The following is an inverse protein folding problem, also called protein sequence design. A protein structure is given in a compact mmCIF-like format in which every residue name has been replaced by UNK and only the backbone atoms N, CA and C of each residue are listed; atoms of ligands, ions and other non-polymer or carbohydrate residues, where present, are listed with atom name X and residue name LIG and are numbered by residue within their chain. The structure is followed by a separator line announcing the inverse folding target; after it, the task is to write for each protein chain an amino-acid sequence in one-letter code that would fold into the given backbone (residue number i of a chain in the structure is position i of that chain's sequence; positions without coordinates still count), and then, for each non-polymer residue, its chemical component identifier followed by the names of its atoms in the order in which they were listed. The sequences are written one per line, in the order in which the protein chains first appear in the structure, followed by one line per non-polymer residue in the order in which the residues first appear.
data_IF_387385023361
#
_entry.id   IF_387385023361
#
_cell.length_a   1.000
_cell.length_b   1.000
_cell.length_c   1.000
_cell.angle_alpha   90.00
_cell.angle_beta   90.00
_cell.angle_gamma   90.00
#
_symmetry.space_group_name_H-M   'P 1'
#
loop_
_entity.id
_entity.type
_entity.pdbx_description
1 polymer ?
#
# COMPACT_ATOMS: atom_id res chain seq x y z
N UNK A 1 11.72 7.06 -22.71
CA UNK A 1 10.56 5.65 -22.38
C UNK A 1 9.64 5.49 -20.95
N UNK A 2 8.33 5.61 -20.98
CA UNK A 2 7.81 5.75 -19.89
C UNK A 2 7.48 4.24 -19.62
N UNK A 3 8.10 3.91 -18.31
CA UNK A 3 8.27 2.09 -17.75
C UNK A 3 6.37 2.01 -17.87
N UNK A 4 6.43 0.30 -18.64
CA UNK A 4 4.84 0.34 -18.87
C UNK A 4 4.48 0.06 -16.96
N UNK A 5 2.85 0.39 -16.88
CA UNK A 5 2.41 1.05 -15.90
C UNK A 5 2.49 -1.01 -14.97
N UNK A 6 2.42 -1.16 -13.56
CA UNK A 6 2.63 -1.73 -12.92
C UNK A 6 1.36 -2.43 -12.39
N UNK A 7 1.03 -4.13 -12.80
CA UNK A 7 -0.38 -4.54 -12.49
C UNK A 7 -0.15 -4.86 -11.20
N UNK A 8 -1.29 -4.55 -10.31
CA UNK A 8 -1.72 -4.50 -9.02
C UNK A 8 -2.97 -5.27 -8.97
N UNK A 9 -2.96 -6.68 -8.27
CA UNK A 9 -3.85 -7.29 -7.82
C UNK A 9 -3.89 -7.44 -6.46
N UNK A 10 -5.62 -8.00 -5.30
CA UNK A 10 -5.85 -8.28 -4.49
C UNK A 10 -5.37 -9.96 -4.43
N UNK A 11 -4.76 -10.17 -3.27
CA UNK A 11 -4.48 -11.46 -3.05
C UNK A 11 -5.02 -11.65 -1.24
N UNK A 12 -5.67 -12.65 -1.07
CA UNK A 12 -6.39 -12.65 0.15
C UNK A 12 -5.91 -13.90 0.45
N UNK A 13 -5.20 -14.97 0.12
CA UNK A 13 -4.23 -16.27 0.31
C UNK A 13 -3.25 -16.37 -0.85
N UNK A 14 -2.65 -17.40 -0.32
CA UNK A 14 -1.57 -17.90 -1.58
C UNK A 14 -2.07 -17.95 -2.85
N UNK A 15 -3.09 -18.93 -2.51
CA UNK A 15 -3.36 -19.32 -4.01
C UNK A 15 -3.81 -18.02 -4.90
N UNK A 16 -4.85 -16.92 -4.13
CA UNK A 16 -4.83 -15.93 -4.89
C UNK A 16 -3.38 -15.36 -5.29
N UNK A 17 -2.77 -15.30 -4.50
CA UNK A 17 -1.45 -14.26 -4.80
C UNK A 17 -0.62 -14.98 -6.05
N UNK A 18 -0.29 -16.85 -6.00
CA UNK A 18 -0.50 -17.32 -7.17
C UNK A 18 -0.73 -17.54 -8.60
N UNK A 19 -2.23 -16.70 -8.52
CA UNK A 19 -2.84 -17.17 -9.07
C UNK A 19 -2.87 -15.78 -10.28
N UNK A 20 -2.55 -14.54 -9.20
CA UNK A 20 -2.64 -13.48 -9.98
C UNK A 20 -1.07 -13.16 -10.42
N UNK A 21 -0.16 -13.90 -9.76
CA UNK A 21 1.36 -13.94 -11.21
C UNK A 21 1.06 -15.04 -12.16
N UNK A 22 0.41 -15.95 -11.92
CA UNK A 22 0.56 -16.09 -13.36
C UNK A 22 -0.53 -16.03 -14.65
N UNK A 23 -1.15 -14.92 -14.24
CA UNK A 23 -1.69 -13.75 -14.87
C UNK A 23 -1.19 -12.83 -14.89
N UNK A 24 0.18 -12.46 -14.78
CA UNK A 24 0.98 -11.29 -15.11
C UNK A 24 1.04 -10.22 -14.02
N UNK A 25 0.32 -10.38 -12.93
CA UNK A 25 0.27 -9.54 -12.00
C UNK A 25 2.06 -8.96 -11.46
N UNK A 26 2.68 -7.86 -11.56
CA UNK A 26 3.76 -7.60 -11.15
C UNK A 26 3.57 -7.24 -9.65
N UNK A 27 2.61 -7.01 -8.92
CA UNK A 27 2.39 -6.89 -7.28
C UNK A 27 1.31 -7.39 -6.91
N UNK A 28 1.32 -7.80 -5.83
CA UNK A 28 -0.09 -8.14 -4.97
C UNK A 28 -0.48 -7.24 -3.51
N UNK A 29 -1.16 -7.01 -3.14
CA UNK A 29 -1.43 -6.65 -1.94
C UNK A 29 -2.67 -7.53 -0.68
N UNK A 30 -2.22 -7.21 0.18
CA UNK A 30 -2.95 -8.51 1.44
C UNK A 30 -3.27 -7.50 2.81
N UNK A 31 -4.28 -7.73 3.30
CA UNK A 31 -4.46 -6.87 4.68
C UNK A 31 -3.75 -7.33 5.76
N UNK A 32 -3.47 -7.04 6.54
CA UNK A 32 -2.62 -6.97 8.01
C UNK A 32 -4.11 -7.17 8.92
N UNK A 33 -3.91 -8.01 9.19
CA UNK A 33 -5.19 -8.70 10.18
C UNK A 33 -5.94 -7.49 11.14
N UNK A 34 -5.47 -6.97 11.67
CA UNK A 34 -6.02 -5.72 12.39
C UNK A 34 -5.88 -4.99 12.13
N UNK A 35 -5.26 -4.12 11.25
CA UNK A 35 -5.37 -2.69 10.61
C UNK A 35 -5.80 -2.78 9.16
N UNK A 36 -6.42 -3.54 8.97
CA UNK A 36 -6.93 -3.39 7.01
C UNK A 36 -8.80 -3.85 7.25
N UNK A 37 -9.12 -3.05 6.15
CA UNK A 37 -10.68 -3.25 6.18
C UNK A 37 -10.81 -4.84 5.53
N UNK A 38 -9.77 -4.97 5.02
CA UNK A 38 -10.02 -6.44 4.06
C UNK A 38 -10.10 -7.64 5.04
N UNK A 39 -10.08 -8.03 6.67
CA UNK A 39 -9.89 -8.58 7.32
C UNK A 39 -10.97 -9.83 7.18
N UNK A 40 -12.39 -9.95 6.31
CA UNK A 40 -12.92 -10.94 6.15
C UNK A 40 -12.68 -12.12 5.01
N UNK A 41 -11.78 -11.83 3.76
CA UNK A 41 -11.37 -12.48 2.91
C UNK A 41 -9.48 -12.33 2.93
N UNK A 42 -9.17 -12.70 4.26
CA UNK A 42 -7.50 -12.36 4.29
C UNK A 42 -6.41 -13.50 5.33
N UNK A 43 -6.44 -15.13 4.51
CA UNK A 43 -5.82 -15.61 5.14
C UNK A 43 -4.76 -15.79 5.95
N UNK A 44 -3.53 -14.15 5.51
CA UNK A 44 -2.45 -14.24 6.46
C UNK A 44 -2.55 -13.43 8.00
N UNK A 45 -3.31 -14.67 8.58
CA UNK A 45 -3.86 -14.11 9.89
C UNK A 45 -2.82 -13.91 10.88
N UNK A 46 -1.30 -14.37 10.41
CA UNK A 46 -0.17 -14.78 11.36
C UNK A 46 0.80 -14.44 10.34
N UNK A 47 2.00 -13.66 11.76
CA UNK A 47 3.19 -13.65 10.66
C UNK A 47 4.22 -14.28 9.69
N UNK A 48 3.89 -16.04 10.31
CA UNK A 48 4.75 -17.00 9.62
C UNK A 48 3.82 -17.52 7.96
N UNK A 49 2.96 -17.30 7.73
CA UNK A 49 2.07 -17.27 6.79
C UNK A 49 2.63 -15.77 5.88
N UNK A 50 2.53 -14.50 6.65
CA UNK A 50 2.77 -13.31 5.56
C UNK A 50 4.20 -13.47 5.45
N UNK A 51 5.34 -13.66 6.32
CA UNK A 51 5.91 -13.72 5.76
C UNK A 51 6.83 -15.00 4.45
N UNK A 52 6.18 -16.22 4.54
CA UNK A 52 5.86 -16.84 3.50
C UNK A 52 5.82 -16.38 2.36
N UNK A 53 4.27 -15.45 2.45
CA UNK A 53 3.92 -15.21 0.84
C UNK A 53 4.70 -14.17 0.06
N UNK A 54 5.23 -13.20 1.04
CA UNK A 54 6.43 -11.83 0.86
C UNK A 54 7.82 -12.98 0.49
N UNK A 55 8.04 -14.01 0.80
CA UNK A 55 9.23 -14.19 0.55
C UNK A 55 9.24 -15.35 -0.70
N UNK A 56 8.24 -15.95 -1.34
CA UNK A 56 7.47 -16.42 -2.11
C UNK A 56 7.44 -15.20 -3.40
N UNK A 57 6.93 -14.16 -3.18
CA UNK A 57 6.57 -12.94 -4.40
C UNK A 57 7.90 -12.86 -4.46
N UNK A 58 8.95 -12.23 -3.54
CA UNK A 58 10.15 -11.84 -4.19
C UNK A 58 11.32 -12.89 -4.66
N UNK A 59 11.16 -14.22 -4.34
CA UNK A 59 11.76 -15.20 -5.07
C UNK A 59 11.08 -15.17 -6.76
N UNK A 60 9.91 -14.87 -7.03
CA UNK A 60 9.40 -14.47 -8.34
C UNK A 60 9.67 -12.96 -8.69
N UNK A 61 10.92 -12.38 -8.27
CA UNK A 61 10.87 -11.17 -8.68
C UNK A 61 9.43 -9.98 -8.57
N UNK A 62 8.81 -10.32 -7.70
CA UNK A 62 7.13 -9.79 -7.64
C UNK A 62 7.17 -8.94 -6.60
N UNK A 63 6.61 -8.11 -6.25
CA UNK A 63 6.18 -7.59 -5.45
C UNK A 63 5.05 -7.48 -4.23
N UNK A 64 5.03 -7.69 -2.63
CA UNK A 64 4.10 -7.86 -2.05
C UNK A 64 3.76 -6.09 -1.25
N UNK A 65 2.59 -6.08 -1.15
CA UNK A 65 2.17 -4.76 -0.50
C UNK A 65 1.48 -5.02 0.27
N UNK A 66 1.79 -4.65 2.15
CA UNK A 66 0.70 -5.21 3.15
C UNK A 66 -0.09 -3.89 3.23
N UNK A 67 -1.20 -4.22 3.38
CA UNK A 67 -2.65 -3.54 3.43
C UNK A 67 -2.93 -2.47 5.31
N UNK A 68 -2.64 -1.31 5.76
CA UNK A 68 -2.87 -1.11 6.77
C UNK A 68 -3.68 0.32 6.94
N UNK A 69 -5.21 -0.02 6.38
CA UNK A 69 -5.66 1.27 5.76
C UNK A 69 -6.74 1.50 6.30
N UNK A 70 -7.15 0.68 8.08
CA UNK A 70 -8.35 1.53 8.77
C UNK A 70 -7.83 2.57 9.03
N UNK A 71 -8.71 3.88 9.83
CA UNK A 71 -8.69 5.04 10.48
C UNK A 71 -9.01 4.47 11.85
N UNK A 72 -8.02 4.55 12.67
CA UNK A 72 -8.37 3.62 13.80
C UNK A 72 -8.55 4.78 14.95
N UNK A 73 -9.36 4.26 15.97
CA UNK A 73 -9.82 4.51 17.43
C UNK A 73 -8.17 4.84 18.24
N UNK A 74 -8.22 5.72 19.52
CA UNK A 74 -6.90 5.86 20.13
C UNK A 74 -6.43 4.90 20.92
N UNK A 75 -7.31 3.64 21.15
CA UNK A 75 -6.92 2.60 21.27
C UNK A 75 -6.21 1.51 20.62
N UNK A 76 -6.48 1.67 19.46
CA UNK A 76 -5.27 0.96 18.41
C UNK A 76 -3.95 2.08 17.78
N UNK A 77 -4.20 2.90 18.31
CA UNK A 77 -3.56 4.04 17.74
C UNK A 77 -2.12 3.69 18.78
N UNK A 78 -2.53 3.28 19.91
CA UNK A 78 -1.19 2.80 21.43
C UNK A 78 -0.51 1.95 21.03
N UNK A 79 -0.80 0.98 20.38
CA UNK A 79 -0.49 -0.30 20.01
C UNK A 79 0.04 -0.48 18.52
N UNK A 80 -0.21 0.67 17.39
CA UNK A 80 -0.03 0.53 16.17
C UNK A 80 1.54 0.43 15.60
N UNK A 81 2.40 1.01 16.47
CA UNK A 81 4.46 0.53 16.01
C UNK A 81 4.37 -1.02 16.56
N UNK A 82 4.05 -0.97 17.51
CA UNK A 82 4.22 -2.47 18.25
C UNK A 82 4.20 -3.81 17.71
N UNK A 83 2.67 -3.54 17.44
CA UNK A 83 2.09 -4.26 16.44
C UNK A 83 2.44 -4.49 14.80
N UNK A 84 3.05 -3.75 14.46
CA UNK A 84 3.51 -3.37 12.74
C UNK A 84 4.99 -3.70 12.83
N UNK A 85 5.54 -3.59 13.93
CA UNK A 85 7.27 -3.99 13.87
C UNK A 85 7.10 -5.09 13.30
N UNK A 86 7.02 -6.23 13.62
CA UNK A 86 7.27 -7.58 12.89
C UNK A 86 6.87 -7.87 11.89
N UNK A 87 5.98 -7.00 10.82
CA UNK A 87 5.37 -7.05 9.46
C UNK A 87 6.48 -6.08 9.13
N UNK A 88 6.87 -4.63 9.35
CA UNK A 88 8.03 -4.06 8.61
C UNK A 88 9.04 -5.26 8.40
N UNK A 89 9.38 -5.52 9.91
CA UNK A 89 10.62 -6.78 9.47
C UNK A 89 10.57 -7.51 8.21
N UNK A 90 9.56 -8.29 7.63
CA UNK A 90 9.01 -9.08 6.75
C UNK A 90 9.62 -8.18 5.55
N UNK A 91 9.97 -6.81 5.55
CA UNK A 91 10.39 -6.42 4.65
C UNK A 91 9.04 -6.55 3.56
N UNK A 92 7.82 -6.16 3.38
CA UNK A 92 6.94 -6.31 2.20
C UNK A 92 7.46 -4.83 1.61
N UNK A 93 6.87 -4.55 0.14
CA UNK A 93 7.69 -3.08 -0.64
C UNK A 93 7.22 -2.44 -0.50
N UNK A 94 5.94 -1.83 0.49
CA UNK A 94 5.06 -0.84 0.89
C UNK A 94 4.09 -1.61 1.43
N UNK A 95 3.66 -0.28 2.84
CA UNK A 95 2.18 -0.26 3.27
C UNK A 95 1.15 0.67 3.29
N UNK A 96 -0.15 -0.04 2.47
CA UNK A 96 -0.96 1.00 1.59
C UNK A 96 -1.57 1.78 3.21
N UNK A 97 -1.91 2.97 3.67
CA UNK A 97 -2.36 3.44 4.41
C UNK A 97 -3.41 4.72 4.16
N UNK A 98 -4.20 4.66 5.62
CA UNK A 98 -4.76 5.50 4.75
C UNK A 98 -5.21 6.56 6.06
N UNK A 99 -4.79 6.60 7.00
CA UNK A 99 -4.80 7.29 8.30
C UNK A 99 -3.64 8.32 8.72
N UNK A 100 -3.74 9.63 8.58
CA UNK A 100 -2.68 10.64 8.32
C UNK A 100 -1.83 10.41 10.28
N UNK A 101 -2.33 10.30 11.14
CA UNK A 101 -1.62 10.15 12.23
C UNK A 101 -0.86 8.89 11.88
N UNK A 102 -1.02 7.70 11.59
CA UNK A 102 -0.16 6.58 11.78
C UNK A 102 0.82 6.71 10.44
N UNK A 103 0.54 7.09 9.74
CA UNK A 103 1.66 7.33 8.34
C UNK A 103 2.74 8.33 8.83
N UNK A 104 2.64 9.13 9.66
CA UNK A 104 3.42 10.06 10.22
C UNK A 104 4.28 9.29 11.60
N UNK A 105 2.99 8.48 11.89
CA UNK A 105 4.37 7.51 12.94
C UNK A 105 5.07 6.43 12.42
N UNK A 106 4.52 6.00 11.45
CA UNK A 106 5.38 5.16 10.19
C UNK A 106 6.47 6.14 9.70
N UNK A 107 6.29 7.19 9.42
CA UNK A 107 7.78 8.21 8.80
C UNK A 107 8.14 7.94 9.55
N UNK A 108 8.40 8.48 10.82
CA UNK A 108 9.54 9.25 11.73
C UNK A 108 10.02 7.49 12.58
N UNK A 109 9.16 6.16 12.33
CA UNK A 109 9.96 5.35 12.76
C UNK A 109 10.45 4.34 11.84
N UNK A 110 9.72 4.38 10.76
CA UNK A 110 11.30 3.50 10.07
C UNK A 110 10.88 4.54 8.35
N UNK A 111 11.48 5.74 8.20
CA UNK A 111 11.66 6.26 7.22
C UNK A 111 12.03 5.48 6.09
N UNK A 112 12.72 4.60 5.77
CA UNK A 112 12.85 3.68 4.52
C UNK A 112 11.82 3.18 4.37
N UNK A 113 10.93 2.66 5.06
CA UNK A 113 9.43 1.91 4.33
C UNK A 113 8.48 2.85 3.30
N UNK A 114 8.77 2.19 2.29
CA UNK A 114 7.81 2.82 1.39
C UNK A 114 6.39 2.76 1.31
N UNK A 115 5.46 4.04 2.16
CA UNK A 115 4.47 4.49 2.55
C UNK A 115 3.49 4.92 0.87
N UNK A 116 1.88 3.72 0.71
CA UNK A 116 1.12 4.32 -0.22
C UNK A 116 0.23 5.13 0.14
N UNK A 117 -0.67 5.54 -0.26
CA UNK A 117 -1.58 6.18 0.27
C UNK A 117 -2.96 5.64 -0.57
N UNK A 118 -3.64 4.94 0.46
CA UNK A 118 -4.60 4.33 0.27
C UNK A 118 -6.05 4.85 -0.37
N UNK A 119 -6.82 4.41 -1.24
CA UNK A 119 -8.10 4.78 -1.75
C UNK A 119 -8.36 5.51 -0.55
N UNK A 120 -8.84 5.05 0.56
CA UNK A 120 -9.65 5.38 1.75
C UNK A 120 -9.61 6.67 2.17
N UNK A 121 -8.08 7.35 1.90
CA UNK A 121 -7.46 8.60 1.72
C UNK A 121 -8.56 10.03 1.01
N UNK A 122 -9.19 8.99 0.39
CA UNK A 122 -10.47 10.14 -0.46
C UNK A 122 -9.30 10.91 -2.00
N UNK A 123 -8.42 10.60 -1.95
CA UNK A 123 -7.48 11.71 -3.03
C UNK A 123 -8.18 11.55 -4.27
N UNK A 124 -8.76 12.68 -4.65
CA UNK A 124 -9.30 13.26 -5.76
C UNK A 124 -8.97 14.84 -7.30
N UNK A 125 -7.84 14.99 -6.12
CA UNK A 125 -7.60 16.56 -7.04
C UNK A 125 -5.92 16.38 -6.82
N UNK A 126 -5.00 17.14 -7.96
CA UNK A 126 -3.93 17.20 -7.72
C UNK A 126 -3.29 18.19 -6.42
N UNK A 127 -4.17 18.82 -5.69
CA UNK A 127 -3.51 19.63 -4.61
C UNK A 127 -3.33 18.90 -3.31
N UNK A 128 -4.62 17.69 -3.78
CA UNK A 128 -4.19 16.97 -2.03
C UNK A 128 -2.84 15.67 -2.75
N UNK A 129 -3.11 15.67 -3.99
CA UNK A 129 -1.82 14.72 -4.08
C UNK A 129 -0.54 15.81 -3.95
N UNK A 130 -0.25 16.69 -4.39
CA UNK A 130 1.02 17.61 -3.21
C UNK A 130 1.10 17.96 -1.92
N UNK A 131 -0.43 17.77 -1.33
CA UNK A 131 0.44 17.50 -0.08
C UNK A 131 0.50 16.06 0.17
N UNK A 132 0.33 15.11 -0.18
CA UNK A 132 0.52 14.08 0.55
C UNK A 132 1.77 13.25 0.16
N UNK A 133 2.49 14.10 -1.01
CA UNK A 133 3.67 13.79 -1.71
C UNK A 133 4.70 14.66 -0.49
N UNK A 134 4.61 16.01 -0.14
CA UNK A 134 5.29 16.78 0.99
C UNK A 134 5.23 16.14 2.02
N UNK A 135 4.23 15.06 2.42
CA UNK A 135 4.73 14.02 3.71
C UNK A 135 5.28 12.53 3.12
N UNK A 136 6.09 12.71 1.97
CA UNK A 136 6.66 11.63 1.65
C UNK A 136 6.03 10.62 1.36
N UNK A 137 4.77 10.32 1.01
CA UNK A 137 3.82 9.31 0.24
C UNK A 137 4.68 8.92 -1.31
N UNK A 138 5.00 7.78 -1.02
CA UNK A 138 5.48 7.41 -2.82
C UNK A 138 4.57 7.06 -3.73
N UNK A 139 3.55 6.79 -3.61
CA UNK A 139 2.47 6.35 -4.17
C UNK A 139 1.01 6.77 -3.78
N UNK A 140 -0.12 7.13 -4.84
CA UNK A 140 -1.43 7.19 -4.01
C UNK A 140 -2.44 6.62 -5.26
N UNK A 141 -3.02 5.94 -4.38
CA UNK A 141 -4.07 5.09 -5.01
C UNK A 141 -5.25 5.91 -4.87
N UNK A 142 -5.61 6.85 -5.91
CA UNK A 142 -6.79 7.33 -6.60
C UNK A 142 -8.58 7.20 -6.28
N UNK A 143 -9.00 8.05 -5.69
CA UNK A 143 -10.62 7.62 -5.38
C UNK A 143 -11.28 7.15 -6.95
N UNK A 144 -12.18 6.25 -7.13
CA UNK A 144 -12.33 5.72 -8.12
C UNK A 144 -13.49 6.22 -8.92
N UNK A 145 -13.86 7.19 -8.26
CA UNK A 145 -14.56 8.43 -8.72
C UNK A 145 -14.05 9.38 -9.78
N UNK A 146 -13.31 9.36 -10.04
CA UNK A 146 -12.17 10.16 -10.91
C UNK A 146 -12.70 9.72 -12.00
N UNK A 147 -12.52 10.70 -12.98
CA UNK A 147 -12.63 10.07 -14.59
C UNK A 147 -11.10 9.95 -15.18
N UNK A 148 -11.20 9.10 -16.28
CA UNK A 148 -9.61 9.27 -17.04
C UNK A 148 -9.08 10.84 -17.37
N UNK A 149 -9.31 11.57 -17.77
CA UNK A 149 -9.06 13.14 -17.69
C UNK A 149 -8.70 13.83 -16.71
N UNK A 150 -9.86 13.24 -15.07
CA UNK A 150 -9.09 14.04 -13.91
C UNK A 150 -7.89 13.47 -13.69
N UNK A 151 -8.09 12.07 -14.23
CA UNK A 151 -6.45 11.72 -13.31
C UNK A 151 -5.10 12.01 -14.65
N UNK A 152 -5.26 12.16 -15.50
CA UNK A 152 -4.53 12.83 -16.57
C UNK A 152 -3.54 13.93 -16.25
N UNK A 153 -4.84 14.64 -15.99
CA UNK A 153 -4.53 16.34 -15.11
C UNK A 153 -4.04 16.32 -14.39
N UNK A 154 -4.58 15.15 -13.23
CA UNK A 154 -3.23 15.25 -11.99
C UNK A 154 -2.17 14.96 -12.42
N UNK A 155 -1.79 13.66 -13.02
CA UNK A 155 -0.50 13.60 -13.96
C UNK A 155 0.38 14.45 -14.06
N UNK A 156 0.00 15.61 -15.44
CA UNK A 156 0.08 16.64 -16.09
C UNK A 156 0.11 17.43 -15.31
N UNK A 157 -0.28 17.97 -14.01
CA UNK A 157 0.04 19.32 -13.37
C UNK A 157 0.97 18.98 -12.27
N UNK A 158 1.74 17.89 -12.06
CA UNK A 158 3.02 17.72 -11.60
C UNK A 158 4.02 17.51 -12.40
N UNK A 159 5.37 18.30 -11.70
CA UNK A 159 6.68 18.33 -12.63
C UNK A 159 7.04 16.90 -12.89
N UNK A 160 7.48 16.65 -14.27
CA UNK A 160 7.85 15.47 -14.66
C UNK A 160 8.46 14.53 -13.99
N UNK A 161 9.56 15.64 -12.85
CA UNK A 161 10.37 14.93 -12.63
C UNK A 161 10.28 14.47 -11.02
N UNK A 162 8.64 14.50 -10.75
CA UNK A 162 8.06 14.36 -9.81
C UNK A 162 6.76 12.93 -9.81
N UNK A 163 6.94 12.06 -11.07
CA UNK A 163 6.28 10.97 -11.63
C UNK A 163 6.93 10.01 -11.55
N UNK A 164 7.81 9.28 -10.63
CA UNK A 164 7.89 8.28 -10.44
C UNK A 164 7.27 7.31 -9.27
#
# INVERSE_FOLDING_TARGET
MTAAPELLAPAGSLTMMRTAFAFAADAVYAGQPRYSLRVRNNEFGNLQMLSHAIGEAHAGGKRFYVVSNVLPHNAKVRTYLADMAPVVALQPDALIMADPGLIDQVRETWPEMPVHLSVQANTVNFAAVRFWRKLGISRIILSRELSLDAVSYTHLTLPTSDLV
#
